data_IF_836072244652
#
_entry.id   IF_836072244652
#
_cell.length_a   1.000
_cell.length_b   1.000
_cell.length_c   1.000
_cell.angle_alpha   90.00
_cell.angle_beta   90.00
_cell.angle_gamma   90.00
#
_symmetry.space_group_name_H-M   'P 1'
#
loop_
_entity.id
_entity.type
_entity.pdbx_description
1 polymer ?
#
# COMPACT_ATOMS: atom_id res chain seq x y z
N UNK A 1 11.98 15.06 -11.34
CA UNK A 1 11.00 15.45 -11.75
C UNK A 1 9.76 14.72 -11.59
N UNK A 2 8.54 15.14 -10.36
CA UNK A 2 7.60 14.23 -10.19
C UNK A 2 6.46 14.38 -11.26
N UNK A 3 6.36 13.47 -11.68
CA UNK A 3 5.47 12.62 -12.81
C UNK A 3 4.21 12.61 -12.25
N UNK A 4 3.45 13.92 -12.68
CA UNK A 4 2.24 13.75 -11.83
C UNK A 4 1.12 12.43 -12.19
N UNK A 5 0.86 11.58 -11.36
CA UNK A 5 0.12 10.36 -11.48
C UNK A 5 -1.41 10.81 -12.14
N UNK A 6 -1.75 10.25 -13.33
CA UNK A 6 -3.60 10.52 -13.62
C UNK A 6 -4.35 10.90 -12.54
N UNK A 7 -5.45 11.91 -13.12
CA UNK A 7 -6.15 12.66 -12.16
C UNK A 7 -7.17 11.14 -11.20
N UNK A 8 -7.50 10.20 -12.20
CA UNK A 8 -8.22 9.17 -12.10
C UNK A 8 -7.88 8.38 -11.05
N UNK A 9 -6.37 8.39 -11.00
CA UNK A 9 -5.67 7.40 -9.87
C UNK A 9 -5.45 7.96 -8.80
N UNK A 10 -5.14 9.79 -9.23
CA UNK A 10 -5.49 10.40 -7.98
C UNK A 10 -6.79 10.57 -6.98
N UNK A 11 -7.92 10.44 -7.66
CA UNK A 11 -9.13 10.39 -6.66
C UNK A 11 -9.07 9.26 -6.24
N UNK A 12 -8.63 8.06 -6.36
CA UNK A 12 -8.65 6.51 -6.12
C UNK A 12 -8.34 6.70 -4.86
N UNK A 13 -6.82 7.38 -4.67
CA UNK A 13 -6.06 7.27 -3.49
C UNK A 13 -6.40 8.56 -2.86
N UNK A 14 -7.22 9.60 -2.82
CA UNK A 14 -7.43 10.56 -2.25
C UNK A 14 -8.57 10.40 -1.17
N UNK A 15 -9.03 9.10 -1.11
CA UNK A 15 -10.53 8.28 -0.60
C UNK A 15 -9.46 7.61 0.53
N UNK A 16 -7.94 7.64 0.62
CA UNK A 16 -7.11 7.06 1.76
C UNK A 16 -6.71 8.12 2.41
N UNK A 17 -6.22 9.29 2.10
CA UNK A 17 -5.79 10.44 3.05
C UNK A 17 -6.48 10.45 4.34
N UNK A 18 -7.63 10.63 4.56
CA UNK A 18 -8.04 10.85 5.66
C UNK A 18 -6.71 9.68 6.96
N UNK A 19 -6.93 8.24 6.54
CA UNK A 19 -5.91 7.70 7.31
C UNK A 19 -4.73 7.79 7.86
N UNK A 20 -3.77 8.67 6.98
CA UNK A 20 -2.55 8.74 7.53
C UNK A 20 -2.16 10.47 7.74
N UNK A 21 -1.13 10.42 8.37
CA UNK A 21 -0.62 11.95 8.58
C UNK A 21 -0.40 12.60 7.70
N UNK A 22 -0.18 13.76 7.57
CA UNK A 22 0.29 14.72 6.22
C UNK A 22 1.84 14.64 5.55
N UNK A 23 3.22 13.94 6.88
CA UNK A 23 4.28 13.65 6.57
C UNK A 23 4.15 11.98 6.03
N UNK A 24 3.31 11.08 6.63
CA UNK A 24 3.40 9.78 6.20
C UNK A 24 2.45 9.76 4.67
N UNK A 25 1.54 10.54 4.48
CA UNK A 25 0.72 10.43 3.31
C UNK A 25 1.93 10.91 2.18
N UNK A 26 2.67 11.68 2.76
CA UNK A 26 3.98 12.66 1.14
C UNK A 26 4.59 11.44 0.84
N UNK A 27 5.34 10.77 1.69
CA UNK A 27 5.86 9.49 1.60
C UNK A 27 5.44 8.23 0.69
N UNK A 28 4.11 7.92 1.25
CA UNK A 28 3.56 6.81 0.79
C UNK A 28 2.76 7.47 -0.68
N UNK A 29 2.71 8.67 -0.83
CA UNK A 29 2.29 8.79 -2.67
C UNK A 29 4.01 8.79 -3.28
N UNK A 30 5.05 9.37 -2.88
CA UNK A 30 6.80 9.05 -3.52
C UNK A 30 6.28 7.23 -3.27
N UNK A 31 6.22 6.57 -2.35
CA UNK A 31 6.24 4.63 -2.47
C UNK A 31 5.46 4.09 -3.93
N UNK A 32 3.96 4.82 -3.50
CA UNK A 32 3.15 4.46 -4.29
C UNK A 32 3.77 4.44 -5.82
N UNK A 33 3.75 5.96 -6.21
CA UNK A 33 4.01 6.22 -7.55
C UNK A 33 5.22 5.38 -8.28
N UNK A 34 6.22 5.30 -7.65
CA UNK A 34 7.84 4.50 -7.75
C UNK A 34 7.56 3.29 -7.94
N UNK A 35 6.35 2.53 -6.97
CA UNK A 35 5.99 1.07 -7.13
C UNK A 35 5.65 0.73 -8.22
N UNK A 36 4.53 1.65 -8.82
CA UNK A 36 3.84 1.53 -9.95
C UNK A 36 4.70 1.67 -11.44
N UNK A 37 5.93 2.36 -11.19
CA UNK A 37 6.72 2.75 -12.42
C UNK A 37 7.89 1.77 -12.03
N UNK A 38 7.98 0.87 -11.05
CA UNK A 38 9.23 0.28 -10.59
C UNK A 38 9.18 -1.46 -11.62
N UNK A 39 9.89 -2.19 -12.55
CA UNK A 39 9.92 -2.95 -13.24
C UNK A 39 10.37 -3.95 -12.36
N UNK A 40 9.79 -4.99 -11.64
CA UNK A 40 10.38 -6.40 -10.94
C UNK A 40 10.01 -6.05 -9.30
N UNK A 41 11.11 -6.25 -9.08
CA UNK A 41 10.67 -6.03 -7.67
C UNK A 41 10.12 -5.07 -6.77
N UNK A 42 8.84 -5.12 -6.07
CA UNK A 42 8.45 -4.49 -5.51
C UNK A 42 8.73 -3.73 -4.00
N UNK A 43 10.78 -3.46 -3.68
CA UNK A 43 11.05 -2.97 -2.53
C UNK A 43 11.05 -1.46 -2.58
N UNK A 44 11.38 -1.04 -1.62
CA UNK A 44 10.93 0.31 -1.06
C UNK A 44 12.45 0.97 -2.13
N UNK A 45 13.42 0.67 -2.34
CA UNK A 45 14.73 1.10 -2.92
C UNK A 45 14.11 1.38 -4.31
N UNK A 46 13.38 -0.36 -4.63
CA UNK A 46 13.26 0.15 -6.39
C UNK A 46 12.15 1.35 -6.62
N UNK A 47 11.04 1.30 -5.62
CA UNK A 47 10.40 2.10 -5.76
C UNK A 47 10.82 4.25 -5.34
N UNK A 48 12.30 4.00 -4.94
CA UNK A 48 12.65 5.53 -5.06
C UNK A 48 13.83 5.21 -5.79
N UNK A 49 14.14 4.58 -6.43
CA UNK A 49 15.14 4.70 -8.04
C UNK A 49 14.19 5.09 -9.14
N UNK A 50 13.01 4.24 -9.05
CA UNK A 50 11.73 4.27 -10.01
C UNK A 50 11.22 5.74 -9.96
N UNK A 51 10.89 6.81 -8.38
CA UNK A 51 10.48 7.65 -8.48
C UNK A 51 11.53 8.85 -8.68
N UNK A 52 12.53 8.93 -8.86
CA UNK A 52 13.94 9.92 -9.25
C UNK A 52 14.48 10.37 -7.88
N UNK A 53 14.28 10.08 -6.48
CA UNK A 53 14.67 9.72 -5.30
C UNK A 53 15.50 8.44 -5.00
N UNK A 54 16.32 7.76 -5.60
CA UNK A 54 17.39 7.12 -5.97
C UNK A 54 18.88 7.51 -5.33
N UNK A 55 18.54 9.06 -5.10
CA UNK A 55 19.91 9.67 -4.21
C UNK A 55 20.00 10.40 -3.14
N UNK A 56 18.14 10.08 -2.47
CA UNK A 56 18.29 11.23 -1.24
C UNK A 56 18.85 10.84 0.06
N UNK A 57 19.47 11.54 0.97
CA UNK A 57 20.08 11.15 1.51
C UNK A 57 19.16 10.68 2.99
N UNK A 58 18.02 10.94 2.80
CA UNK A 58 16.98 10.18 3.93
C UNK A 58 16.21 8.71 3.63
N UNK A 59 17.17 7.84 3.13
CA UNK A 59 16.13 6.88 2.95
C UNK A 59 15.40 5.72 4.00
N UNK A 60 16.23 5.96 5.25
CA UNK A 60 15.64 5.61 6.39
C UNK A 60 14.11 5.88 7.07
N UNK A 61 14.17 7.29 6.44
CA UNK A 61 12.61 7.87 6.22
C UNK A 61 11.40 7.93 5.66
N UNK A 62 11.85 7.05 4.79
CA UNK A 62 10.86 6.06 3.74
C UNK A 62 10.59 4.65 4.14
N UNK A 63 11.25 3.84 4.52
CA UNK A 63 11.02 2.61 5.66
C UNK A 63 10.32 2.81 6.20
N UNK A 64 10.46 3.98 7.33
CA UNK A 64 9.33 4.57 8.57
C UNK A 64 7.98 4.50 8.30
N UNK A 65 7.19 4.51 7.09
CA UNK A 65 6.12 4.41 6.45
C UNK A 65 5.81 2.95 6.81
N UNK A 66 6.58 1.80 6.48
CA UNK A 66 5.90 0.63 7.13
C UNK A 66 6.26 -0.42 8.44
N UNK A 67 6.98 0.56 9.10
CA UNK A 67 7.80 -0.56 10.44
C UNK A 67 7.88 0.74 11.74
N UNK A 68 7.26 1.70 11.12
CA UNK A 68 6.71 2.86 12.91
C UNK A 68 5.58 3.69 12.38
N UNK A 69 5.50 4.22 11.19
CA UNK A 69 4.30 5.33 11.09
C UNK A 69 3.19 4.97 11.91
N UNK A 70 1.98 5.98 11.89
CA UNK A 70 0.43 5.81 12.49
C UNK A 70 0.06 5.87 11.65
N UNK A 71 -0.53 4.15 11.28
CA UNK A 71 -1.39 3.98 10.24
C UNK A 71 -2.05 2.83 10.80
N UNK A 72 -3.28 2.02 10.23
CA UNK A 72 -3.49 0.80 10.82
C UNK A 72 -3.88 0.14 9.35
N UNK A 73 -3.36 -0.94 8.85
CA UNK A 73 -3.18 -2.06 7.60
C UNK A 73 -4.92 -2.57 7.64
N UNK A 74 -5.20 -2.81 8.73
CA UNK A 74 -6.98 -2.97 8.88
C UNK A 74 -7.64 -1.96 8.37
N UNK A 75 -7.30 -0.72 8.89
CA UNK A 75 -8.59 0.47 8.32
C UNK A 75 -8.22 0.68 7.03
N UNK A 76 -7.23 1.04 6.29
CA UNK A 76 -6.68 1.31 4.95
C UNK A 76 -7.79 -0.61 4.01
N UNK A 77 -7.43 -1.40 4.73
CA UNK A 77 -7.93 -2.50 3.96
C UNK A 77 -9.54 -2.63 4.30
N UNK A 78 -10.23 -1.82 5.16
CA UNK A 78 -11.53 -1.66 4.83
C UNK A 78 -11.96 -0.61 3.72
N UNK A 79 -11.25 0.36 4.18
CA UNK A 79 -11.25 1.72 3.11
C UNK A 79 -11.41 0.83 2.12
N UNK A 80 -10.66 0.38 1.32
CA UNK A 80 -10.59 -0.64 0.36
C UNK A 80 -11.81 -1.23 -0.71
N UNK A 81 -12.52 -2.04 0.75
CA UNK A 81 -13.48 -3.06 0.20
C UNK A 81 -14.48 -1.71 0.26
N UNK A 82 -14.76 -1.08 1.22
CA UNK A 82 -15.61 -0.03 0.92
C UNK A 82 -16.04 0.87 -0.54
N UNK A 83 -14.94 1.09 -1.32
CA UNK A 83 -14.30 1.54 -2.67
C UNK A 83 -14.77 0.25 -3.48
N UNK A 84 -14.67 -0.93 -3.40
CA UNK A 84 -14.64 -1.57 -4.33
C UNK A 84 -16.24 -2.00 -4.25
N UNK A 85 -17.12 -1.91 -3.42
CA UNK A 85 -18.36 -2.40 -3.12
C UNK A 85 -19.07 -1.16 -3.51
N UNK A 86 -18.80 0.24 -3.58
CA UNK A 86 -19.41 1.59 -3.99
C UNK A 86 -19.40 1.33 -5.20
N UNK A 87 -18.32 1.00 -6.12
CA UNK A 87 -18.02 0.97 -7.46
C UNK A 87 -18.51 -0.44 -8.17
N UNK A 88 -18.25 -1.59 -7.61
CA UNK A 88 -18.73 -2.57 -8.52
C UNK A 88 -20.07 -3.14 -7.67
N UNK A 89 -20.78 -3.16 -6.92
CA UNK A 89 -22.24 -3.63 -6.40
C UNK A 89 -23.31 -2.18 -6.47
N UNK A 90 -23.88 -2.51 -7.63
CA UNK A 90 -25.15 -1.32 -7.82
C UNK A 90 -25.96 -1.61 -6.67
N UNK A 91 -26.60 -0.45 -6.34
CA UNK A 91 -27.82 -0.40 -5.24
C UNK A 91 -28.71 -1.28 -5.27
N UNK A 92 -29.24 -2.20 -4.00
CA UNK A 92 -30.17 -3.33 -4.31
C UNK A 92 -30.06 -4.57 -5.47
N UNK A 93 -28.25 -4.50 -5.38
CA UNK A 93 -27.59 -5.82 -5.73
C UNK A 93 -27.09 -6.47 -4.96
N UNK A 94 -26.90 -7.75 -5.25
CA UNK A 94 -25.73 -8.39 -4.27
C UNK A 94 -25.16 -9.46 -5.46
N UNK A 95 -23.71 -8.83 -4.81
CA UNK A 95 -22.39 -9.48 -5.62
C UNK A 95 -21.38 -11.34 -5.05
N UNK A 96 -21.60 -12.16 -6.07
CA UNK A 96 -20.83 -13.00 -4.93
C UNK A 96 -19.31 -12.57 -4.59
N UNK A 97 -19.12 -13.03 -4.01
CA UNK A 97 -17.61 -12.76 -2.84
C UNK A 97 -16.94 -14.17 -2.74
N UNK A 98 -16.19 -14.28 -3.67
CA UNK A 98 -14.99 -15.51 -4.00
C UNK A 98 -14.20 -15.46 -2.45
N UNK A 99 -14.41 -15.98 -1.91
CA UNK A 99 -12.81 -16.13 -0.68
C UNK A 99 -12.10 -17.10 -0.98
N UNK A 100 -10.97 -16.62 -1.08
CA UNK A 100 -9.65 -17.95 -1.19
C UNK A 100 -8.54 -17.13 -0.35
N UNK A 101 -8.00 -18.81 0.32
CA UNK A 101 -6.69 -18.53 0.94
C UNK A 101 -5.44 -18.42 0.28
N UNK A 102 -4.70 -17.48 0.41
CA UNK A 102 -3.38 -17.62 0.08
C UNK A 102 -2.59 -17.19 0.95
N UNK A 103 -1.96 -18.22 0.98
CA UNK A 103 -1.08 -18.63 2.29
C UNK A 103 0.46 -17.59 1.64
N UNK A 104 0.92 -16.79 2.12
CA UNK A 104 2.16 -15.81 2.11
C UNK A 104 3.10 -16.28 2.76
N UNK A 105 3.97 -16.92 1.91
CA UNK A 105 5.63 -17.71 2.11
C UNK A 105 6.21 -16.51 2.64
N UNK A 106 6.15 -16.63 4.23
CA UNK A 106 7.21 -15.06 4.58
C UNK A 106 9.05 -15.78 5.08
N UNK A 107 10.01 -15.41 5.05
CA UNK A 107 10.87 -16.15 5.68
C UNK A 107 11.97 -14.64 6.40
N UNK A 108 12.09 -15.16 7.63
CA UNK A 108 13.25 -13.89 8.91
C UNK A 108 13.16 -14.28 9.88
N UNK A 109 13.76 -13.89 11.06
CA UNK A 109 14.06 -13.78 12.33
C UNK A 109 12.77 -13.25 12.90
N UNK A 110 11.94 -12.47 12.43
CA UNK A 110 10.55 -12.34 13.09
C UNK A 110 9.24 -12.86 12.71
N UNK A 111 9.83 -14.19 12.35
CA UNK A 111 8.92 -14.69 11.51
C UNK A 111 8.70 -16.10 12.79
N UNK A 112 7.27 -16.34 13.84
CA UNK A 112 7.36 -17.56 14.33
C UNK A 112 6.94 -18.77 13.62
N UNK A 113 7.41 -19.70 13.44
CA UNK A 113 6.99 -20.82 13.01
C UNK A 113 5.74 -21.40 13.32
N UNK A 114 5.28 -22.21 12.42
CA UNK A 114 3.83 -22.80 12.36
C UNK A 114 3.63 -23.66 13.71
N UNK A 115 2.70 -22.79 14.49
CA UNK A 115 2.41 -23.75 15.97
C UNK A 115 1.95 -25.22 15.57
N UNK A 116 2.76 -26.29 16.06
CA UNK A 116 2.52 -27.24 16.01
C UNK A 116 1.25 -27.46 16.54
N UNK A 117 -0.13 -28.03 16.03
CA UNK A 117 -1.23 -28.83 16.48
C UNK A 117 -0.73 -29.92 17.55
N UNK A 118 -1.54 -30.15 18.48
CA UNK A 118 -1.43 -31.34 19.34
C UNK A 118 -1.67 -32.25 18.86
#
# INVERSE_FOLDING_TARGET
MFMPLPDSILEVLMAFRPLFTAPTWRKLMTLLTGTLLAQGRRTVAAALRASGNGMAGNWSSFHQVLNRARWSPLAVSRQLLLLIVETFVPAGESRDLVIDETLERSFGSQIEPPRALP
#
